data_IF_773196635739
#
_entry.id   IF_773196635739
#
_cell.length_a   1.000
_cell.length_b   1.000
_cell.length_c   1.000
_cell.angle_alpha   90.00
_cell.angle_beta   90.00
_cell.angle_gamma   90.00
#
_symmetry.space_group_name_H-M   'P 1'
#
loop_
_entity.id
_entity.type
_entity.pdbx_description
1 polymer ?
#
# COMPACT_ATOMS: atom_id res chain seq x y z
N UNK A 1 17.39 67.20 -57.78
CA UNK A 1 17.86 66.39 -56.76
C UNK A 1 17.42 65.57 -56.23
N UNK A 2 18.05 64.57 -56.10
CA UNK A 2 17.16 63.31 -55.45
C UNK A 2 18.31 63.01 -53.81
N UNK A 3 17.02 62.74 -53.28
CA UNK A 3 17.76 62.71 -51.41
C UNK A 3 17.49 60.72 -51.43
N UNK A 4 19.07 60.20 -51.36
CA UNK A 4 19.26 59.48 -51.10
C UNK A 4 18.40 58.65 -49.56
N UNK A 5 17.88 58.17 -49.15
CA UNK A 5 17.17 57.10 -47.75
C UNK A 5 18.36 56.70 -47.26
N UNK A 6 19.11 56.36 -46.10
CA UNK A 6 19.80 55.51 -45.63
C UNK A 6 18.71 54.23 -44.98
N UNK A 7 19.20 53.11 -45.99
CA UNK A 7 18.25 51.60 -45.37
C UNK A 7 18.91 51.17 -43.98
N UNK A 8 18.04 51.64 -43.09
CA UNK A 8 18.88 50.83 -41.56
C UNK A 8 18.71 49.26 -41.45
N UNK A 9 19.65 48.34 -41.39
CA UNK A 9 19.82 46.71 -41.59
C UNK A 9 19.76 46.83 -39.81
N UNK A 10 18.33 46.10 -39.08
CA UNK A 10 18.34 45.87 -38.26
C UNK A 10 18.59 44.04 -37.88
N UNK A 11 19.79 44.11 -37.38
CA UNK A 11 20.77 42.96 -36.66
C UNK A 11 19.73 42.25 -35.95
N UNK A 12 18.46 41.29 -36.20
CA UNK A 12 18.17 40.65 -34.84
C UNK A 12 18.98 39.72 -34.31
N UNK A 13 19.54 39.84 -33.13
CA UNK A 13 20.67 38.91 -32.67
C UNK A 13 19.36 38.21 -31.64
N UNK A 14 19.35 36.80 -32.22
CA UNK A 14 18.21 36.04 -31.30
C UNK A 14 19.63 35.58 -30.51
N UNK A 15 19.38 35.30 -29.36
CA UNK A 15 19.71 34.99 -28.15
C UNK A 15 19.52 33.55 -27.87
N UNK A 16 19.97 32.63 -28.20
CA UNK A 16 19.53 30.97 -27.87
C UNK A 16 19.72 31.03 -26.88
N UNK A 17 18.83 31.44 -25.48
CA UNK A 17 18.75 31.21 -24.46
C UNK A 17 19.03 29.58 -24.01
N UNK A 18 20.14 28.53 -24.26
CA UNK A 18 19.97 27.50 -23.65
C UNK A 18 19.59 27.24 -22.01
N UNK A 19 18.52 27.94 -22.16
CA UNK A 19 18.05 27.42 -20.39
C UNK A 19 18.35 25.88 -20.34
N UNK A 20 19.06 25.40 -19.00
CA UNK A 20 19.16 24.50 -18.28
C UNK A 20 17.56 24.07 -18.21
N UNK A 21 16.57 23.21 -19.20
CA UNK A 21 15.82 22.81 -18.45
C UNK A 21 15.48 21.85 -17.24
N UNK A 22 15.33 22.72 -16.08
CA UNK A 22 15.13 22.31 -14.48
C UNK A 22 14.00 21.64 -15.38
N UNK A 23 14.24 20.27 -15.89
CA UNK A 23 13.06 19.40 -16.68
C UNK A 23 12.24 18.56 -15.36
N UNK A 24 11.52 18.80 -14.77
CA UNK A 24 10.57 18.18 -13.40
C UNK A 24 10.56 16.64 -13.43
N UNK A 25 11.31 15.70 -13.40
CA UNK A 25 11.46 14.19 -13.57
C UNK A 25 9.74 13.48 -14.28
N UNK A 26 10.03 12.89 -14.76
CA UNK A 26 8.27 12.06 -15.86
C UNK A 26 8.22 11.37 -14.00
N UNK A 27 6.77 11.21 -13.81
CA UNK A 27 6.13 10.26 -13.08
C UNK A 27 6.75 8.56 -13.39
N UNK A 28 6.99 8.27 -12.36
CA UNK A 28 7.24 6.70 -12.19
C UNK A 28 6.29 5.76 -12.59
N UNK A 29 6.69 4.96 -13.50
CA UNK A 29 5.76 3.85 -14.14
C UNK A 29 5.26 2.61 -13.40
N UNK A 30 4.35 1.61 -13.94
CA UNK A 30 4.13 0.73 -12.75
C UNK A 30 3.04 0.92 -12.06
N UNK A 31 2.00 -0.39 -12.03
CA UNK A 31 1.30 -0.26 -10.82
C UNK A 31 1.59 -0.26 -9.49
N UNK A 32 0.97 -0.13 -8.22
CA UNK A 32 1.43 -0.43 -6.72
C UNK A 32 1.90 -2.09 -6.97
N UNK A 33 2.37 -2.24 -6.26
CA UNK A 33 3.10 -3.01 -5.52
C UNK A 33 3.81 -3.91 -6.97
N UNK A 34 4.18 -3.55 -7.85
CA UNK A 34 5.52 -3.96 -8.94
C UNK A 34 6.49 -3.08 -8.69
N UNK A 35 7.23 -4.41 -9.42
CA UNK A 35 8.79 -4.69 -8.92
C UNK A 35 9.50 -4.70 -10.20
N UNK A 36 10.68 -4.16 -10.57
CA UNK A 36 12.24 -4.57 -11.63
C UNK A 36 12.83 -4.77 -10.67
N UNK A 37 13.31 -6.17 -10.98
CA UNK A 37 15.10 -6.98 -10.95
C UNK A 37 15.73 -6.72 -11.92
N UNK A 38 16.79 -6.08 -11.77
CA UNK A 38 17.84 -5.90 -12.56
C UNK A 38 19.06 -6.69 -12.24
N UNK A 39 19.56 -7.93 -13.41
CA UNK A 39 20.55 -8.78 -12.79
C UNK A 39 20.42 -9.70 -11.73
N UNK A 40 19.54 -10.08 -11.58
CA UNK A 40 19.17 -11.33 -10.38
C UNK A 40 19.01 -12.61 -11.75
N UNK A 41 19.70 -12.73 -12.28
CA UNK A 41 19.80 -14.11 -13.17
C UNK A 41 19.36 -15.50 -12.66
N UNK A 42 19.21 -15.74 -11.42
CA UNK A 42 19.52 -17.01 -10.81
C UNK A 42 17.80 -16.61 -10.10
N UNK A 43 17.21 -15.28 -10.10
CA UNK A 43 15.90 -15.12 -8.97
C UNK A 43 16.34 -15.17 -7.70
N UNK A 44 17.16 -15.03 -7.27
CA UNK A 44 17.37 -15.25 -5.36
C UNK A 44 17.00 -14.05 -4.81
N UNK A 45 16.77 -13.01 -5.77
CA UNK A 45 15.78 -11.80 -4.81
C UNK A 45 14.18 -12.19 -5.27
N UNK A 46 14.51 -12.37 -6.17
CA UNK A 46 13.19 -12.32 -7.03
C UNK A 46 11.85 -13.31 -6.09
N UNK A 47 12.68 -14.54 -5.59
CA UNK A 47 11.89 -15.37 -4.33
C UNK A 47 11.24 -15.03 -2.79
N UNK A 48 12.35 -13.80 -2.87
CA UNK A 48 11.78 -12.88 -1.62
C UNK A 48 10.75 -12.54 -1.71
N UNK A 49 9.97 -11.77 -2.87
CA UNK A 49 9.06 -10.79 -3.12
C UNK A 49 7.75 -11.38 -3.56
N UNK A 50 8.55 -12.62 -4.67
CA UNK A 50 7.25 -13.85 -4.92
C UNK A 50 6.46 -14.55 -3.96
N UNK A 51 6.99 -14.26 -2.68
CA UNK A 51 6.23 -14.86 -1.48
C UNK A 51 4.79 -14.63 -1.87
N UNK A 52 4.01 -15.56 -0.88
CA UNK A 52 2.26 -15.36 -0.89
C UNK A 52 2.05 -14.35 0.04
N UNK A 53 1.64 -13.19 -0.41
CA UNK A 53 0.71 -12.36 0.93
C UNK A 53 -0.34 -13.60 1.63
N UNK A 54 -0.51 -13.75 2.75
CA UNK A 54 -1.01 -14.35 3.59
C UNK A 54 -2.56 -13.24 3.94
N UNK A 55 -3.49 -14.31 4.39
CA UNK A 55 -4.96 -13.59 4.42
C UNK A 55 -5.92 -13.25 3.12
N UNK A 56 -4.97 -14.22 2.43
CA UNK A 56 -6.08 -14.00 0.79
C UNK A 56 -6.30 -15.43 0.22
N UNK A 57 -7.48 -15.59 -0.22
CA UNK A 57 -8.24 -16.58 -0.38
C UNK A 57 -7.62 -17.45 -1.71
N UNK A 58 -6.62 -16.73 -3.04
CA UNK A 58 -6.39 -17.20 -3.65
C UNK A 58 -4.55 -16.68 -3.80
N UNK A 59 -3.51 -17.72 -3.95
CA UNK A 59 -2.21 -16.99 -3.68
C UNK A 59 -2.04 -15.96 -4.74
N UNK A 60 -1.54 -14.83 -4.30
CA UNK A 60 -1.36 -13.80 -5.00
C UNK A 60 0.23 -13.14 -4.18
N UNK A 61 1.45 -12.71 -5.12
CA UNK A 61 2.81 -12.80 -4.24
C UNK A 61 2.79 -11.34 -3.60
N UNK A 62 3.37 -11.07 -3.10
CA UNK A 62 4.09 -9.80 -2.33
C UNK A 62 3.84 -8.69 -3.20
N UNK A 63 4.81 -8.83 -4.06
CA UNK A 63 5.00 -8.33 -5.63
C UNK A 63 5.18 -9.22 -6.63
N UNK A 64 4.52 -8.34 -8.13
CA UNK A 64 4.25 -8.47 -9.08
C UNK A 64 5.62 -8.12 -9.46
N UNK A 65 6.77 -9.54 -9.66
CA UNK A 65 8.05 -8.95 -10.38
C UNK A 65 8.24 -9.10 -11.79
N UNK A 66 8.63 -8.27 -12.55
CA UNK A 66 9.60 -8.28 -14.16
C UNK A 66 10.77 -8.22 -13.46
N UNK A 67 12.13 -8.89 -14.39
CA UNK A 67 13.32 -8.90 -14.46
C UNK A 67 13.93 -8.67 -15.55
N UNK A 68 15.09 -8.32 -15.93
CA UNK A 68 15.67 -7.10 -16.97
C UNK A 68 17.23 -7.59 -16.49
N UNK A 69 18.43 -8.00 -17.59
CA UNK A 69 19.61 -7.57 -17.60
C UNK A 69 20.03 -6.44 -17.30
N UNK A 70 20.95 -6.08 -16.68
CA UNK A 70 21.85 -4.78 -16.45
C UNK A 70 22.24 -4.22 -18.28
N UNK A 71 22.48 -4.85 -19.13
CA UNK A 71 22.73 -4.48 -20.64
C UNK A 71 21.48 -3.81 -21.18
N UNK A 72 20.36 -4.09 -20.76
CA UNK A 72 18.76 -4.11 -21.33
C UNK A 72 18.19 -2.91 -20.28
N UNK A 73 18.88 -2.55 -19.32
CA UNK A 73 18.33 -1.73 -18.20
C UNK A 73 18.40 -0.43 -18.71
N UNK A 74 17.39 0.08 -19.71
CA UNK A 74 17.33 1.54 -20.14
C UNK A 74 15.71 2.10 -20.83
N UNK A 75 15.99 3.05 -21.25
CA UNK A 75 14.66 4.09 -21.32
C UNK A 75 13.55 3.50 -20.62
N UNK A 76 12.48 3.27 -20.86
CA UNK A 76 11.28 2.75 -20.25
C UNK A 76 11.26 1.96 -18.66
N UNK A 77 11.85 1.04 -18.73
CA UNK A 77 12.40 0.60 -17.74
C UNK A 77 13.09 0.84 -16.52
N UNK A 78 13.90 2.14 -16.67
CA UNK A 78 13.86 2.85 -15.81
C UNK A 78 13.26 3.88 -14.86
N UNK A 79 11.81 3.81 -15.88
CA UNK A 79 10.45 5.01 -14.58
C UNK A 79 9.79 3.54 -14.17
N UNK A 80 10.12 2.59 -13.73
CA UNK A 80 9.81 1.93 -12.49
C UNK A 80 9.72 2.07 -11.28
N UNK A 81 8.76 2.31 -10.79
CA UNK A 81 8.58 2.71 -9.43
C UNK A 81 9.27 2.05 -7.73
N UNK A 82 9.20 0.87 -8.20
CA UNK A 82 10.70 0.41 -7.26
C UNK A 82 11.27 -0.61 -8.13
N UNK A 83 12.56 -0.37 -8.26
CA UNK A 83 13.54 -1.24 -8.85
C UNK A 83 14.80 -1.42 -7.63
N UNK A 84 15.58 -2.49 -8.27
CA UNK A 84 16.18 -3.71 -7.37
C UNK A 84 17.28 -3.49 -7.99
N UNK A 85 18.42 -3.22 -8.31
CA UNK A 85 19.72 -3.39 -9.21
C UNK A 85 20.32 -4.04 -8.14
N UNK A 86 21.10 -5.61 -8.57
CA UNK A 86 21.97 -6.47 -8.06
C UNK A 86 23.16 -6.37 -9.15
N UNK A 87 24.16 -6.42 -8.18
CA UNK A 87 25.32 -6.73 -8.82
C UNK A 87 26.70 -7.44 -8.14
N UNK A 88 26.71 -9.03 -8.76
CA UNK A 88 27.46 -9.78 -8.40
C UNK A 88 29.03 -9.87 -8.85
N UNK A 89 30.26 -9.75 -8.00
CA UNK A 89 31.40 -9.02 -8.57
C UNK A 89 32.57 -10.00 -7.38
N UNK A 90 32.98 -11.10 -7.49
CA UNK A 90 34.66 -11.32 -7.18
C UNK A 90 35.13 -10.18 -6.07
N UNK A 91 35.52 -9.02 -6.49
CA UNK A 91 36.17 -8.28 -6.42
C UNK A 91 35.26 -7.21 -4.93
N UNK A 92 33.77 -7.12 -4.78
CA UNK A 92 33.05 -7.09 -3.65
C UNK A 92 33.75 -7.69 -2.56
N UNK A 93 33.98 -7.37 -1.14
CA UNK A 93 34.32 -8.04 0.13
C UNK A 93 32.83 -7.93 0.82
N UNK A 94 32.13 -7.40 0.75
CA UNK A 94 30.72 -7.41 1.69
C UNK A 94 29.77 -7.09 1.14
N UNK A 95 28.45 -6.97 1.57
CA UNK A 95 27.41 -6.85 0.83
C UNK A 95 26.85 -5.53 0.84
N UNK A 96 26.95 -4.51 0.01
CA UNK A 96 27.09 -3.12 0.35
C UNK A 96 24.99 -2.86 -0.22
N UNK A 97 24.50 -2.08 0.92
CA UNK A 97 23.24 -1.96 -0.08
C UNK A 97 23.21 -0.31 0.20
N UNK A 98 22.97 0.07 -0.62
CA UNK A 98 22.75 1.78 -1.07
C UNK A 98 21.24 2.05 -1.95
N UNK A 99 20.56 3.01 -0.89
CA UNK A 99 18.70 3.33 -1.50
C UNK A 99 18.85 4.93 -2.15
N UNK A 100 18.27 5.00 -3.28
CA UNK A 100 18.09 5.82 -3.60
C UNK A 100 16.87 6.63 -4.32
N UNK A 101 16.61 8.09 -4.46
CA UNK A 101 15.24 8.45 -4.67
C UNK A 101 15.22 8.95 -5.49
N UNK A 102 13.77 9.10 -6.57
CA UNK A 102 13.76 10.22 -7.61
C UNK A 102 14.99 10.15 -8.29
N UNK A 103 15.81 9.15 -8.96
CA UNK A 103 16.80 9.20 -9.83
C UNK A 103 16.18 9.35 -11.37
N UNK A 104 15.45 8.53 -11.90
CA UNK A 104 14.99 8.67 -13.28
C UNK A 104 13.43 9.30 -13.57
N UNK A 105 12.82 9.07 -12.05
CA UNK A 105 10.97 9.23 -12.16
C UNK A 105 10.95 9.73 -10.48
N UNK A 106 9.61 10.59 -10.90
CA UNK A 106 9.19 11.06 -9.23
C UNK A 106 8.61 9.78 -8.47
N UNK A 107 8.81 9.92 -7.54
CA UNK A 107 8.46 8.90 -6.26
C UNK A 107 8.90 7.29 -6.47
N UNK A 108 9.98 7.66 -7.26
CA UNK A 108 10.70 6.09 -7.44
C UNK A 108 11.55 5.60 -6.15
N UNK A 109 12.00 4.61 -6.29
CA UNK A 109 13.01 3.73 -4.68
C UNK A 109 13.73 3.44 -6.17
N UNK A 110 15.21 3.33 -5.93
CA UNK A 110 15.71 1.99 -6.36
C UNK A 110 16.78 1.79 -5.42
N UNK A 111 16.71 0.41 -5.15
CA UNK A 111 17.96 -0.56 -3.95
C UNK A 111 19.14 -1.18 -5.03
N UNK A 112 20.35 -0.33 -4.51
CA UNK A 112 21.29 -0.90 -5.25
C UNK A 112 21.64 -2.10 -4.18
N UNK A 113 22.16 -3.11 -4.45
CA UNK A 113 22.82 -4.22 -4.19
C UNK A 113 24.46 -4.23 -4.43
N UNK A 114 24.83 -4.64 -3.99
CA UNK A 114 26.56 -5.20 -4.24
C UNK A 114 26.62 -6.32 -3.72
N UNK A 115 27.16 -7.80 -4.02
CA UNK A 115 27.64 -9.43 -2.99
C UNK A 115 28.76 -9.43 -3.93
N UNK A 116 29.58 -10.36 -3.48
CA UNK A 116 30.98 -11.25 -3.70
C UNK A 116 30.54 -11.93 -4.66
N UNK A 117 29.94 -12.69 -4.13
CA UNK A 117 29.07 -13.90 -5.07
C UNK A 117 27.70 -14.29 -4.35
N UNK A 118 27.05 -15.32 -5.35
CA UNK A 118 25.68 -15.52 -5.34
C UNK A 118 25.51 -16.11 -3.79
N UNK A 119 26.23 -17.27 -3.37
CA UNK A 119 26.26 -17.64 -2.08
C UNK A 119 26.63 -16.52 -0.67
N UNK A 120 26.64 -15.59 -1.36
CA UNK A 120 26.84 -14.34 0.01
C UNK A 120 25.68 -13.78 0.07
N UNK A 121 25.16 -13.62 -0.94
CA UNK A 121 23.79 -12.88 -1.12
C UNK A 121 22.51 -13.95 -0.45
N UNK A 122 22.69 -15.30 -0.82
CA UNK A 122 21.49 -16.21 -0.22
C UNK A 122 21.62 -16.29 1.34
N UNK A 123 22.80 -16.16 1.73
CA UNK A 123 23.00 -16.02 3.05
C UNK A 123 22.59 -14.99 3.88
N UNK A 124 22.08 -13.69 3.35
CA UNK A 124 21.91 -12.17 3.44
C UNK A 124 20.74 -12.49 3.57
N UNK A 125 20.36 -12.81 2.71
CA UNK A 125 18.69 -12.73 1.91
C UNK A 125 18.16 -14.07 3.25
N UNK A 126 18.55 -15.07 3.65
CA UNK A 126 18.18 -15.90 4.69
C UNK A 126 17.94 -15.27 5.77
N UNK A 127 18.70 -14.12 6.43
CA UNK A 127 18.06 -13.51 7.46
C UNK A 127 17.64 -11.99 7.34
N UNK A 128 17.60 -11.43 5.87
CA UNK A 128 17.33 -10.36 5.67
C UNK A 128 16.36 -9.75 4.84
N UNK A 129 16.03 -11.07 4.34
CA UNK A 129 14.61 -11.01 2.85
C UNK A 129 14.03 -9.94 3.42
N UNK A 130 13.14 -10.76 3.93
CA UNK A 130 11.77 -10.24 4.91
C UNK A 130 12.12 -9.08 5.51
N UNK A 131 12.79 -8.35 5.68
CA UNK A 131 12.99 -6.21 5.83
C UNK A 131 13.16 -5.80 4.40
N UNK A 132 13.53 -6.05 3.13
CA UNK A 132 13.79 -5.89 2.09
C UNK A 132 12.10 -5.86 2.00
N UNK A 133 11.74 -6.78 1.98
CA UNK A 133 10.35 -6.93 1.77
C UNK A 133 9.16 -6.18 2.09
N UNK A 134 9.49 -5.51 3.27
CA UNK A 134 8.69 -4.82 4.69
C UNK A 134 9.02 -3.13 4.25
N UNK A 135 10.63 -2.96 3.79
CA UNK A 135 10.70 -1.76 3.03
C UNK A 135 10.12 -1.81 1.77
N UNK A 136 10.25 -2.04 0.84
CA UNK A 136 9.25 -1.94 -0.17
C UNK A 136 7.55 -1.68 0.03
N UNK A 137 7.15 -2.58 1.15
CA UNK A 137 5.59 -3.16 1.54
C UNK A 137 5.63 -1.27 2.19
N UNK A 138 6.44 -0.63 2.77
CA UNK A 138 6.13 0.22 3.70
C UNK A 138 6.02 1.56 2.48
N UNK A 139 7.02 1.19 1.48
CA UNK A 139 7.17 2.71 0.14
C UNK A 139 5.63 2.61 0.16
N UNK A 140 5.29 1.53 -0.30
CA UNK A 140 3.73 1.79 -1.06
C UNK A 140 3.03 1.96 -0.44
N UNK A 141 2.58 2.03 1.19
CA UNK A 141 1.37 2.05 1.84
C UNK A 141 1.91 3.38 1.88
N UNK A 142 2.82 4.23 2.04
CA UNK A 142 3.31 5.61 1.77
C UNK A 142 2.80 6.34 0.98
N UNK A 143 2.90 5.93 -0.05
CA UNK A 143 2.41 6.31 -1.20
C UNK A 143 0.99 6.80 -0.98
N UNK A 144 0.45 5.44 -0.75
CA UNK A 144 -1.04 5.21 -0.83
C UNK A 144 -1.12 6.12 0.09
N UNK A 145 -1.43 6.47 1.28
CA UNK A 145 -1.33 7.42 2.14
C UNK A 145 -1.11 8.68 1.69
N UNK A 146 -0.19 8.71 0.95
CA UNK A 146 -0.31 10.28 0.36
C UNK A 146 -0.86 10.69 -1.05
N UNK A 147 -1.67 9.70 -1.41
CA UNK A 147 -2.94 10.08 -2.58
C UNK A 147 -4.18 10.18 -1.47
N UNK A 148 -4.29 9.60 -0.46
CA UNK A 148 -5.43 9.40 0.81
C UNK A 148 -5.48 10.58 0.95
N UNK A 149 -4.31 11.55 1.11
CA UNK A 149 -4.17 12.83 1.99
C UNK A 149 -4.60 14.20 1.01
N UNK A 150 -4.20 13.70 -0.81
CA UNK A 150 -4.64 14.61 -1.77
C UNK A 150 -6.59 14.33 -1.95
N UNK A 151 -6.64 13.12 -2.15
CA UNK A 151 -8.43 12.79 -2.12
C UNK A 151 -8.77 11.48 -1.35
N UNK A 152 -9.70 12.41 -0.53
CA UNK A 152 -10.42 11.18 0.51
C UNK A 152 -11.80 11.70 0.32
N UNK A 153 -12.68 11.30 1.36
CA UNK A 153 -13.98 11.59 2.21
C UNK A 153 -14.25 11.75 2.97
N UNK A 154 -14.02 13.41 3.09
CA UNK A 154 -14.44 14.06 4.00
C UNK A 154 -15.32 13.81 5.43
N UNK A 155 -16.95 13.51 4.69
CA UNK A 155 -18.40 13.07 5.11
C UNK A 155 -17.57 11.53 6.00
N UNK A 156 -17.39 10.88 5.20
CA UNK A 156 -17.44 9.55 6.48
C UNK A 156 -16.24 9.69 7.66
N UNK A 157 -15.10 10.83 7.07
CA UNK A 157 -14.00 11.22 8.31
C UNK A 157 -15.19 12.11 9.68
N UNK A 158 -16.09 12.67 9.36
CA UNK A 158 -16.96 13.68 10.32
C UNK A 158 -17.54 12.41 10.75
N UNK A 159 -17.87 11.20 10.46
CA UNK A 159 -18.77 10.52 11.16
C UNK A 159 -17.81 9.52 11.66
N UNK A 160 -17.04 9.32 11.11
CA UNK A 160 -15.99 8.88 12.40
C UNK A 160 -15.34 9.49 13.66
N UNK A 161 -15.14 10.51 13.39
CA UNK A 161 -15.12 11.69 14.23
C UNK A 161 -16.21 11.92 15.51
N UNK A 162 -17.34 11.97 14.84
CA UNK A 162 -18.61 12.08 15.83
C UNK A 162 -19.19 10.74 16.68
N UNK A 163 -18.64 9.64 16.22
CA UNK A 163 -18.98 8.44 16.29
C UNK A 163 -18.42 7.78 17.74
N UNK A 164 -16.74 7.88 17.29
CA UNK A 164 -15.79 7.37 17.49
C UNK A 164 -15.06 8.33 18.48
N UNK A 165 -15.00 9.66 18.43
CA UNK A 165 -13.74 10.65 18.72
C UNK A 165 -12.72 10.13 18.35
N UNK A 166 -12.13 9.45 16.85
CA UNK A 166 -11.44 8.94 16.48
C UNK A 166 -11.00 10.11 14.42
N UNK A 167 -9.57 9.82 14.19
CA UNK A 167 -10.08 10.22 12.94
C UNK A 167 -8.98 9.21 12.05
N UNK A 168 -9.24 9.40 10.85
CA UNK A 168 -8.83 8.20 9.93
C UNK A 168 -8.90 8.77 8.60
N UNK A 169 -8.30 8.56 7.52
CA UNK A 169 -8.86 8.98 6.03
C UNK A 169 -9.19 7.98 5.29
N UNK A 170 -10.01 8.29 4.48
CA UNK A 170 -11.57 7.48 4.04
C UNK A 170 -10.85 7.55 2.49
N UNK A 171 -11.05 6.74 2.38
CA UNK A 171 -10.92 6.51 0.36
C UNK A 171 -11.82 7.51 -0.22
N UNK A 172 -11.86 8.20 -1.55
CA UNK A 172 -12.48 8.88 -1.58
C UNK A 172 -14.49 8.16 -2.42
N UNK A 173 -13.68 6.96 -3.16
CA UNK A 173 -15.06 6.36 -3.43
C UNK A 173 -15.84 5.59 -2.35
N UNK A 174 -15.59 5.31 -1.21
CA UNK A 174 -16.45 4.79 0.06
C UNK A 174 -17.62 5.61 0.11
N UNK A 175 -18.74 5.46 -0.72
CA UNK A 175 -19.80 6.47 -0.66
C UNK A 175 -20.66 5.75 -0.07
N UNK A 176 -20.76 4.58 0.05
CA UNK A 176 -21.98 4.26 1.19
C UNK A 176 -21.88 3.87 2.33
N UNK A 177 -22.73 4.40 3.24
CA UNK A 177 -22.63 4.24 5.05
C UNK A 177 -23.47 3.67 5.30
N UNK A 178 -23.28 2.87 6.60
CA UNK A 178 -24.78 2.52 7.60
C UNK A 178 -23.90 1.82 9.11
N UNK A 179 -25.11 2.72 9.49
CA UNK A 179 -24.47 2.98 10.77
C UNK A 179 -25.40 2.25 12.00
N UNK A 180 -24.22 1.61 12.51
CA UNK A 180 -25.25 0.77 13.87
C UNK A 180 -24.58 1.32 15.55
N UNK A 181 -25.06 0.77 16.62
CA UNK A 181 -24.75 1.05 18.03
C UNK A 181 -23.51 0.89 17.77
N UNK A 182 -22.44 1.69 18.15
CA UNK A 182 -20.98 1.57 18.12
C UNK A 182 -20.20 1.21 17.06
N UNK A 183 -21.02 1.12 15.68
CA UNK A 183 -20.38 0.55 14.54
C UNK A 183 -20.76 1.15 13.35
N UNK A 184 -19.91 1.09 12.16
CA UNK A 184 -19.52 2.07 11.05
C UNK A 184 -19.63 0.92 9.97
N UNK A 185 -20.18 0.78 8.93
CA UNK A 185 -19.62 0.44 7.79
C UNK A 185 -19.35 1.15 6.29
N UNK A 186 -18.54 1.72 6.20
CA UNK A 186 -18.40 2.31 4.75
C UNK A 186 -18.54 1.52 3.76
N UNK A 187 -18.66 2.03 2.52
CA UNK A 187 -18.55 0.84 1.25
C UNK A 187 -18.52 1.56 -0.27
N UNK A 188 -17.57 0.82 -0.99
CA UNK A 188 -17.47 1.59 -2.01
C UNK A 188 -19.35 0.96 -3.31
N UNK A 189 -19.67 -0.08 -2.90
CA UNK A 189 -21.05 -0.42 -3.29
C UNK A 189 -20.84 -1.10 -4.84
N UNK A 190 -19.45 -0.92 -4.89
CA UNK A 190 -19.22 -1.79 -6.27
C UNK A 190 -20.01 -3.19 -6.14
N UNK A 191 -20.40 -3.84 -7.38
CA UNK A 191 -20.69 -5.37 -7.73
C UNK A 191 -20.11 -6.38 -7.81
N UNK A 192 -18.79 -5.66 -8.72
CA UNK A 192 -18.03 -6.60 -8.78
C UNK A 192 -16.87 -6.36 -7.89
N UNK A 193 -16.10 -5.96 -7.19
CA UNK A 193 -15.04 -5.34 -6.23
C UNK A 193 -15.51 -4.51 -5.55
N UNK A 194 -16.18 -4.92 -4.61
CA UNK A 194 -16.82 -4.28 -2.60
C UNK A 194 -15.05 -4.30 -2.48
N UNK A 195 -15.52 -3.14 -1.70
CA UNK A 195 -14.46 -3.20 -0.60
C UNK A 195 -15.14 -1.84 0.06
N UNK A 196 -15.12 -2.59 1.78
CA UNK A 196 -15.22 -2.24 2.64
C UNK A 196 -14.04 -1.78 3.77
N UNK A 197 -15.01 -0.74 4.67
CA UNK A 197 -13.93 -0.45 5.83
C UNK A 197 -15.05 -0.51 6.94
N UNK A 198 -14.93 -1.05 8.03
CA UNK A 198 -15.62 -0.82 9.44
C UNK A 198 -15.24 -0.47 10.82
N UNK A 199 -16.04 0.62 11.37
CA UNK A 199 -15.01 0.72 12.90
C UNK A 199 -15.83 0.21 14.17
N UNK A 200 -15.86 0.18 14.56
CA UNK A 200 -16.19 -0.91 16.07
C UNK A 200 -15.24 -0.76 17.27
N UNK A 201 -15.71 -1.44 18.34
CA UNK A 201 -15.31 -1.33 19.79
C UNK A 201 -15.30 -2.90 20.13
N UNK A 202 -14.07 -3.25 20.55
CA UNK A 202 -13.55 -4.73 21.08
C UNK A 202 -13.24 -4.21 22.68
N UNK A 203 -13.13 -5.59 23.43
CA UNK A 203 -12.61 -5.51 24.56
C UNK A 203 -11.43 -6.18 24.42
N UNK A 204 -10.77 -6.65 25.60
CA UNK A 204 -9.06 -7.82 25.77
C UNK A 204 -9.47 -8.81 25.38
N UNK A 205 -10.83 -9.51 25.77
CA UNK A 205 -11.07 -10.79 25.17
C UNK A 205 -10.57 -11.42 23.59
N UNK A 206 -10.94 -12.56 23.23
CA UNK A 206 -10.56 -13.12 22.04
C UNK A 206 -10.95 -12.56 20.99
N UNK A 207 -10.21 -11.66 19.94
CA UNK A 207 -10.55 -11.19 18.55
C UNK A 207 -11.75 -11.85 17.74
N UNK A 208 -11.73 -13.17 17.53
CA UNK A 208 -12.19 -13.71 16.39
C UNK A 208 -13.72 -13.38 17.33
N UNK A 209 -14.18 -13.97 18.40
CA UNK A 209 -15.26 -14.55 18.83
C UNK A 209 -15.89 -13.02 18.70
N UNK A 210 -15.19 -12.28 19.58
CA UNK A 210 -16.09 -10.47 19.45
C UNK A 210 -16.10 -10.10 18.02
N UNK A 211 -15.17 -9.99 17.29
CA UNK A 211 -15.60 -9.73 15.79
C UNK A 211 -16.62 -10.43 15.15
N UNK A 212 -16.55 -11.82 15.19
CA UNK A 212 -18.28 -12.50 14.75
C UNK A 212 -19.38 -12.41 15.26
N UNK A 213 -19.15 -11.45 16.48
CA UNK A 213 -20.36 -11.74 16.94
C UNK A 213 -20.82 -10.36 16.97
N UNK A 214 -19.97 -9.10 16.38
CA UNK A 214 -20.48 -7.65 15.73
C UNK A 214 -21.08 -8.12 14.36
N UNK A 215 -19.95 -8.11 13.69
CA UNK A 215 -20.60 -8.64 12.27
C UNK A 215 -21.87 -9.41 12.48
N UNK A 216 -22.01 -10.66 12.98
CA UNK A 216 -23.45 -10.74 13.01
C UNK A 216 -23.94 -10.00 12.75
N UNK A 217 -24.58 -8.98 13.94
CA UNK A 217 -25.64 -8.18 14.08
C UNK A 217 -25.12 -7.28 13.16
N UNK A 218 -24.29 -6.73 13.06
CA UNK A 218 -24.37 -5.80 11.77
C UNK A 218 -24.24 -5.75 10.12
N UNK A 219 -23.89 -6.47 10.06
CA UNK A 219 -23.94 -6.86 8.66
C UNK A 219 -24.46 -8.67 8.34
N UNK A 220 -25.81 -8.37 8.26
CA UNK A 220 -26.59 -9.69 8.17
C UNK A 220 -26.68 -9.77 6.06
N UNK A 221 -26.75 -11.10 6.27
CA UNK A 221 -26.62 -11.42 4.93
C UNK A 221 -28.29 -11.00 4.55
N UNK A 222 -28.49 -12.08 2.71
CA UNK A 222 -29.76 -11.99 2.12
C UNK A 222 -30.79 -12.52 3.00
N UNK A 223 -30.16 -13.74 3.08
CA UNK A 223 -31.00 -14.70 3.93
C UNK A 223 -31.22 -14.64 5.32
N UNK A 224 -32.94 -14.78 5.84
CA UNK A 224 -32.85 -14.82 7.89
C UNK A 224 -31.89 -15.95 7.98
N UNK A 225 -31.20 -15.30 8.94
CA UNK A 225 -30.34 -16.38 9.78
C UNK A 225 -28.56 -15.99 8.81
N UNK A 226 -28.46 -15.54 7.66
CA UNK A 226 -27.36 -15.75 7.34
C UNK A 226 -26.52 -14.04 8.26
N UNK A 227 -25.38 -14.45 7.93
CA UNK A 227 -24.31 -13.58 8.88
C UNK A 227 -22.59 -13.58 8.30
N UNK A 228 -22.21 -12.65 8.55
CA UNK A 228 -20.90 -12.65 8.00
C UNK A 228 -19.92 -13.08 9.52
N UNK A 229 -19.19 -14.07 9.30
CA UNK A 229 -18.06 -14.78 9.90
C UNK A 229 -16.71 -15.19 9.64
N UNK A 230 -15.66 -14.85 10.55
CA UNK A 230 -14.13 -15.53 10.08
C UNK A 230 -13.94 -16.80 10.14
N UNK A 231 -13.79 -16.93 9.11
CA UNK A 231 -13.48 -18.88 8.48
C UNK A 231 -12.20 -19.01 9.20
N UNK A 232 -11.16 -17.83 8.79
CA UNK A 232 -9.18 -18.34 8.94
C UNK A 232 -8.77 -16.93 9.78
N UNK A 233 -7.96 -17.10 10.52
CA UNK A 233 -6.77 -15.80 11.07
C UNK A 233 -5.57 -16.60 10.06
N UNK A 234 -4.87 -15.70 9.42
CA UNK A 234 -3.92 -16.66 8.52
C UNK A 234 -2.52 -15.59 9.45
N UNK A 235 -2.63 -14.29 9.34
CA UNK A 235 -1.91 -13.69 10.33
C UNK A 235 -1.73 -12.82 11.20
N UNK A 236 -1.09 -12.78 12.52
CA UNK A 236 -1.40 -12.02 13.84
C UNK A 236 -0.17 -11.14 13.69
N UNK A 237 0.32 -9.81 13.58
CA UNK A 237 1.91 -9.10 13.79
C UNK A 237 1.59 -8.00 14.47
N UNK A 238 2.31 -7.86 15.15
CA UNK A 238 2.72 -6.87 16.47
C UNK A 238 3.50 -6.30 16.33
N UNK A 239 3.93 -4.55 16.19
CA UNK A 239 4.08 -3.87 16.33
C UNK A 239 4.73 -3.86 17.44
N UNK A 240 6.43 -3.04 17.40
CA UNK A 240 6.65 -2.75 18.79
C UNK A 240 5.95 -1.41 20.05
N UNK A 241 5.33 -0.94 18.97
CA UNK A 241 4.26 -0.05 19.90
C UNK A 241 2.98 -0.64 20.66
N UNK A 242 3.04 -2.13 20.20
CA UNK A 242 1.69 -3.06 20.62
C UNK A 242 0.35 -2.57 19.70
N UNK A 243 0.58 -2.27 18.52
CA UNK A 243 -0.70 -2.45 17.60
C UNK A 243 -0.23 -3.65 17.10
N UNK A 244 -1.38 -3.82 16.72
CA UNK A 244 -1.90 -5.44 15.96
C UNK A 244 -2.50 -5.01 14.92
N UNK A 245 -1.87 -5.72 13.70
CA UNK A 245 -2.72 -6.04 12.73
C UNK A 245 -2.99 -7.68 12.38
N UNK A 246 -4.26 -8.01 12.30
CA UNK A 246 -5.14 -9.34 12.07
C UNK A 246 -5.05 -9.26 10.06
N UNK A 247 -5.03 -10.49 9.74
CA UNK A 247 -5.03 -10.70 8.59
C UNK A 247 -5.98 -12.12 8.49
N UNK A 248 -7.21 -12.38 7.73
CA UNK A 248 -7.68 -13.60 7.44
C UNK A 248 -8.93 -13.48 6.27
N UNK A 249 -9.97 -14.49 6.37
CA UNK A 249 -10.53 -14.67 5.43
C UNK A 249 -12.19 -14.90 6.24
N UNK A 250 -13.43 -14.10 6.19
CA UNK A 250 -14.50 -14.22 5.98
C UNK A 250 -15.21 -14.67 4.93
N UNK A 251 -16.64 -15.46 5.50
CA UNK A 251 -17.37 -15.57 4.56
C UNK A 251 -18.74 -15.40 5.19
N UNK A 252 -20.06 -15.54 4.24
CA UNK A 252 -21.05 -15.31 4.67
C UNK A 252 -22.02 -16.60 5.20
N UNK A 253 -22.24 -17.00 6.00
CA UNK A 253 -22.56 -18.77 6.54
C UNK A 253 -23.94 -18.04 5.14
N UNK A 254 -24.31 -19.52 4.80
CA UNK A 254 -25.62 -19.80 3.82
C UNK A 254 -25.29 -19.11 2.58
N UNK A 255 -24.38 -18.22 2.27
CA UNK A 255 -24.20 -18.14 1.19
C UNK A 255 -22.59 -17.87 0.20
N UNK A 256 -22.24 -17.68 -1.09
CA UNK A 256 -21.04 -18.21 -1.33
C UNK A 256 -20.28 -16.63 -2.01
N UNK A 257 -20.73 -15.74 -0.64
CA UNK A 257 -19.93 -14.54 -0.95
C UNK A 257 -18.41 -14.68 0.46
N UNK A 258 -17.76 -14.17 0.38
CA UNK A 258 -16.33 -14.24 1.38
C UNK A 258 -15.29 -13.53 0.72
N UNK A 259 -14.24 -13.62 1.07
CA UNK A 259 -13.03 -13.11 0.77
C UNK A 259 -11.98 -12.28 2.22
N UNK A 260 -10.72 -11.99 1.90
CA UNK A 260 -9.95 -11.02 2.65
C UNK A 260 -10.65 -10.43 3.60
N UNK A 261 -9.55 -10.30 4.91
CA UNK A 261 -9.99 -9.25 5.74
C UNK A 261 -8.75 -8.72 6.11
N UNK A 262 -8.86 -7.84 6.93
CA UNK A 262 -7.55 -6.98 7.53
C UNK A 262 -7.85 -6.27 8.83
N UNK A 263 -7.71 -6.26 10.06
CA UNK A 263 -8.06 -5.39 11.01
C UNK A 263 -7.02 -5.14 11.70
N UNK A 264 -7.00 -3.53 11.66
CA UNK A 264 -5.78 -3.07 12.54
C UNK A 264 -6.30 -2.47 13.87
N UNK A 265 -5.76 -3.23 14.72
CA UNK A 265 -5.73 -2.72 16.56
C UNK A 265 -4.85 -2.05 16.86
N UNK A 266 -5.19 -0.26 17.24
CA UNK A 266 -4.00 -0.02 17.76
C UNK A 266 -4.00 -0.70 19.54
N UNK A 267 -2.27 0.08 19.55
CA UNK A 267 -2.04 -0.01 21.16
C UNK A 267 -2.78 -0.09 21.88
N UNK A 268 -2.92 -1.48 22.67
CA UNK A 268 -4.05 -1.65 23.52
C UNK A 268 -3.72 -0.50 25.16
N UNK A 269 -4.86 0.20 25.31
CA UNK A 269 -4.38 0.85 26.54
C UNK A 269 -5.88 1.14 27.54
N UNK A 270 -6.98 0.60 26.72
CA UNK A 270 -8.31 0.67 27.36
C UNK A 270 -9.13 -0.56 27.71
N UNK A 271 -9.96 -0.46 28.34
CA UNK A 271 -10.92 -1.43 28.51
C UNK A 271 -11.80 -1.56 27.29
N UNK A 272 -11.88 -0.68 26.39
CA UNK A 272 -12.47 -0.60 24.78
C UNK A 272 -12.14 -0.07 24.26
N UNK A 273 -11.06 -0.94 22.79
CA UNK A 273 -10.52 -0.24 21.52
C UNK A 273 -11.38 -0.80 20.12
N UNK A 274 -10.80 0.96 20.11
CA UNK A 274 -11.05 0.94 18.73
C UNK A 274 -10.69 0.40 17.49
N UNK A 275 -11.37 -0.84 16.90
CA UNK A 275 -10.57 -1.46 15.73
C UNK A 275 -10.89 -0.81 14.25
N UNK A 276 -10.13 -0.37 13.42
CA UNK A 276 -10.69 -0.45 12.02
C UNK A 276 -10.17 -1.65 11.13
N UNK A 277 -11.53 -1.91 10.86
CA UNK A 277 -11.00 -3.09 9.75
C UNK A 277 -11.34 -3.16 8.34
N UNK A 278 -10.79 -3.26 7.16
CA UNK A 278 -11.47 -3.30 5.95
C UNK A 278 -11.39 -4.80 5.80
N UNK A 279 -12.26 -5.13 4.52
CA UNK A 279 -12.69 -6.66 4.19
C UNK A 279 -13.20 -5.98 2.34
N UNK A 280 -12.96 -6.95 1.95
CA UNK A 280 -13.03 -7.32 0.19
C UNK A 280 -14.09 -8.41 -0.55
N UNK A 281 -14.91 -8.06 -1.26
CA UNK A 281 -15.43 -9.06 -1.94
C UNK A 281 -15.26 -8.98 -3.83
N UNK A 282 -14.13 -10.03 -3.71
CA UNK A 282 -14.27 -9.77 -5.92
C UNK A 282 -14.04 -11.18 -6.25
N UNK A 283 -14.74 -11.61 -6.41
CA UNK A 283 -14.83 -13.18 -6.78
C UNK A 283 -13.83 -13.02 -7.83
N UNK A 284 -13.60 -12.61 -8.88
CA UNK A 284 -12.98 -12.98 -10.20
C UNK A 284 -11.54 -12.04 -10.46
N UNK A 285 -11.35 -11.42 -9.33
CA UNK A 285 -10.32 -10.18 -9.35
C UNK A 285 -9.28 -10.54 -8.35
N UNK A 286 -8.22 -10.32 -8.59
CA UNK A 286 -6.93 -9.93 -7.82
C UNK A 286 -6.93 -9.16 -6.77
N UNK A 287 -6.97 -9.56 -5.56
CA UNK A 287 -7.52 -8.85 -4.12
C UNK A 287 -5.91 -8.10 -3.31
N UNK A 288 -5.21 -8.83 -3.41
CA UNK A 288 -3.80 -7.57 -2.97
C UNK A 288 -3.76 -6.53 -3.19
N UNK A 289 -3.75 -5.78 -3.97
CA UNK A 289 -3.79 -4.15 -4.31
C UNK A 289 -4.98 -3.65 -3.72
N UNK A 290 -6.14 -4.16 -3.69
CA UNK A 290 -7.34 -3.44 -2.95
C UNK A 290 -7.31 -3.51 -1.31
N UNK A 291 -6.82 -4.99 -1.20
CA UNK A 291 -6.42 -5.25 0.60
C UNK A 291 -5.45 -4.19 1.06
N UNK A 292 -3.94 -3.99 0.09
CA UNK A 292 -3.35 -2.89 0.44
C UNK A 292 -3.48 -1.52 0.53
N UNK A 293 -4.49 -1.11 -0.39
CA UNK A 293 -5.13 -0.12 -0.47
C UNK A 293 -5.89 0.51 0.81
N UNK A 294 -6.92 -0.59 1.11
CA UNK A 294 -7.50 -0.27 2.37
C UNK A 294 -6.48 -0.11 3.62
N UNK A 295 -5.33 -1.08 3.55
CA UNK A 295 -4.47 -0.89 4.59
C UNK A 295 -4.07 0.34 5.41
N UNK A 296 -3.69 1.44 3.87
CA UNK A 296 -2.81 2.45 3.72
C UNK A 296 -4.15 3.01 4.77
N UNK A 297 -5.24 3.23 4.55
CA UNK A 297 -6.42 4.31 4.90
C UNK A 297 -6.73 3.38 6.02
N UNK A 298 -6.92 2.00 6.75
CA UNK A 298 -7.00 2.00 8.40
C UNK A 298 -5.63 2.31 9.18
N UNK A 299 -4.65 2.37 8.75
CA UNK A 299 -3.61 2.92 9.44
C UNK A 299 -3.12 3.88 9.52
N UNK A 300 -4.20 5.03 9.36
CA UNK A 300 -3.96 6.28 9.33
C UNK A 300 -5.11 6.39 10.71
N UNK A 301 -5.52 5.32 11.43
CA UNK A 301 -6.52 5.67 12.44
C UNK A 301 -5.86 6.44 13.24
N UNK A 302 -6.34 7.27 14.22
CA UNK A 302 -5.69 8.08 15.73
C UNK A 302 -6.75 8.16 16.00
N UNK A 303 -6.73 7.54 17.42
CA UNK A 303 -7.65 8.01 18.35
C UNK A 303 -7.34 9.30 19.21
N UNK A 304 -8.11 10.10 19.37
CA UNK A 304 -8.35 11.57 20.22
C UNK A 304 -7.79 11.12 21.87
N UNK A 305 -6.18 10.93 22.00
CA UNK A 305 -6.11 11.11 23.73
C UNK A 305 -7.06 12.31 24.49
N UNK A 306 -7.88 11.67 25.37
CA UNK A 306 -8.58 12.55 26.19
C UNK A 306 -7.70 13.68 26.90
N UNK A 307 -6.69 14.12 26.48
CA UNK A 307 -5.58 15.29 27.05
C UNK A 307 -5.75 16.12 26.49
N UNK A 308 -6.49 16.32 25.49
CA UNK A 308 -6.34 17.78 24.60
C UNK A 308 -8.05 18.79 24.94
N UNK A 309 -8.23 18.54 26.06
CA UNK A 309 -9.23 19.32 26.20
C UNK A 309 -9.08 20.15 27.93
N UNK A 310 -8.31 20.40 28.37
CA UNK A 310 -7.84 21.98 29.27
C UNK A 310 -8.42 23.33 28.50
#
# INVERSE_FOLDING_TARGET
MRALRPILFYVAILLASCGKSTGTLPASSNKPYEMLIVGDKEGILCQQFEKPMNGLPQSEPLFDISQTDSANFSGIERLARNIIVLKIDNRYKNIDIKAEQNVYAQHQVILYITARSKNQLARFLGSTGQRLVNYFTKIELRREQHLLQLTHNTEAEKKIKQMFGAQMLVPADMLASKQGRNFLWLSNNANTSMASICLYFINTADFKEQRDSIMQRNIPGEWKGSFMQTTRIDEVVVSKRGAKTVRGLWEMNSDAMGGPFVAYIPSPGSRSILVAEAFVFAPESKKRNIVRRLEAAIYTLKQSTKHDTK
#
